data_IF_258785047325
#
_entry.id   IF_258785047325
#
_cell.length_a   1.000
_cell.length_b   1.000
_cell.length_c   1.000
_cell.angle_alpha   90.00
_cell.angle_beta   90.00
_cell.angle_gamma   90.00
#
_symmetry.space_group_name_H-M   'P 1'
#
loop_
_entity.id
_entity.type
_entity.pdbx_description
1 polymer ?
#
# COMPACT_ATOMS: atom_id res chain seq x y z
N UNK A 1 -3.96 16.01 -16.23
CA UNK A 1 -3.61 15.18 -15.44
C UNK A 1 -4.15 14.37 -14.37
N UNK A 2 -5.32 14.89 -14.33
CA UNK A 2 -7.10 14.21 -13.84
C UNK A 2 -7.41 13.52 -15.11
N UNK A 3 -8.13 12.27 -15.06
CA UNK A 3 -8.76 11.91 -16.06
C UNK A 3 -10.27 11.95 -15.46
N UNK A 4 -11.17 12.51 -16.42
CA UNK A 4 -12.41 12.34 -16.47
C UNK A 4 -13.24 11.94 -17.01
N UNK A 5 -14.35 11.55 -17.17
CA UNK A 5 -15.13 10.54 -17.60
C UNK A 5 -15.50 11.39 -18.63
N UNK A 6 -15.84 12.47 -18.24
CA UNK A 6 -16.76 13.37 -19.09
C UNK A 6 -16.25 15.05 -18.69
N UNK A 7 -17.08 16.29 -19.19
CA UNK A 7 -16.61 17.72 -18.68
C UNK A 7 -17.88 18.13 -18.24
N UNK A 8 -18.67 16.70 -17.44
CA UNK A 8 -19.57 17.20 -16.77
C UNK A 8 -19.20 16.76 -14.73
N UNK A 9 -18.29 15.55 -14.83
CA UNK A 9 -17.50 15.39 -13.99
C UNK A 9 -16.21 16.22 -13.32
N UNK A 10 -15.51 16.99 -14.44
CA UNK A 10 -14.72 17.55 -14.84
C UNK A 10 -15.18 19.22 -13.88
N UNK A 11 -16.33 19.67 -13.98
CA UNK A 11 -16.76 20.56 -13.29
C UNK A 11 -17.15 20.37 -11.79
N UNK A 12 -18.16 19.18 -12.15
CA UNK A 12 -18.20 18.61 -10.23
C UNK A 12 -16.96 18.51 -10.04
N UNK A 13 -16.06 18.42 -10.32
CA UNK A 13 -14.80 18.01 -9.20
C UNK A 13 -13.75 19.46 -9.13
N UNK A 14 -14.36 20.91 -10.16
CA UNK A 14 -13.73 22.26 -10.03
C UNK A 14 -12.93 23.17 -8.73
N UNK A 15 -14.31 22.69 -7.95
CA UNK A 15 -13.80 23.68 -6.63
C UNK A 15 -13.01 22.46 -5.76
N UNK A 16 -12.99 21.55 -5.80
CA UNK A 16 -12.07 20.74 -5.20
C UNK A 16 -10.53 20.77 -5.74
N UNK A 17 -10.08 20.60 -7.02
CA UNK A 17 -8.68 21.11 -7.49
C UNK A 17 -8.57 22.08 -8.47
N UNK A 18 -9.18 23.26 -8.12
CA UNK A 18 -9.07 24.44 -8.90
C UNK A 18 -7.60 25.27 -8.18
N UNK A 19 -7.29 25.42 -7.02
CA UNK A 19 -6.19 25.72 -6.75
C UNK A 19 -5.07 25.34 -6.76
N UNK A 20 -4.76 23.79 -6.88
CA UNK A 20 -3.85 22.93 -7.27
C UNK A 20 -3.29 23.31 -8.99
N UNK A 21 -4.77 23.34 -9.85
CA UNK A 21 -4.94 23.39 -11.41
C UNK A 21 -4.26 24.57 -11.44
N UNK A 22 -4.28 25.52 -10.99
CA UNK A 22 -3.86 27.13 -11.26
C UNK A 22 -1.81 27.01 -10.93
N UNK A 23 -1.77 26.59 -9.61
CA UNK A 23 -0.29 26.35 -9.54
C UNK A 23 0.00 25.59 -10.51
N UNK A 24 -0.13 24.06 -10.63
CA UNK A 24 0.42 23.58 -12.22
C UNK A 24 0.44 24.02 -13.51
N UNK A 25 -0.50 24.76 -13.96
CA UNK A 25 -0.26 25.24 -14.88
C UNK A 25 1.02 26.77 -15.01
N UNK A 26 0.85 27.66 -13.75
CA UNK A 26 1.82 28.21 -13.77
C UNK A 26 3.22 27.20 -13.92
N UNK A 27 3.17 26.40 -13.36
CA UNK A 27 5.19 25.51 -13.31
C UNK A 27 4.83 24.84 -14.73
N UNK A 28 3.66 24.62 -15.64
CA UNK A 28 3.87 23.77 -16.65
C UNK A 28 4.17 25.22 -17.55
N UNK A 29 3.83 26.56 -17.70
CA UNK A 29 4.03 27.18 -18.26
C UNK A 29 5.63 27.41 -18.22
N UNK A 30 6.22 27.58 -17.38
CA UNK A 30 7.71 27.82 -17.01
C UNK A 30 8.62 26.65 -17.21
N UNK A 31 7.89 25.50 -17.72
CA UNK A 31 8.66 24.67 -18.40
C UNK A 31 8.77 23.96 -19.25
N UNK A 32 8.18 24.82 -20.61
CA UNK A 32 7.87 24.60 -21.65
C UNK A 32 6.33 24.04 -22.25
N UNK A 33 5.28 23.97 -21.27
CA UNK A 33 4.01 23.68 -21.54
C UNK A 33 3.52 22.03 -20.25
N UNK A 34 4.59 21.52 -19.89
CA UNK A 34 3.64 20.26 -18.81
C UNK A 34 4.69 20.29 -18.08
N UNK A 35 4.53 19.91 -16.48
CA UNK A 35 5.44 19.94 -15.45
C UNK A 35 6.47 18.91 -15.81
N UNK A 36 6.32 17.98 -16.61
CA UNK A 36 7.08 16.76 -16.92
C UNK A 36 7.64 16.80 -18.49
N UNK A 37 7.53 18.34 -19.00
CA UNK A 37 8.26 18.66 -20.25
C UNK A 37 9.76 18.12 -20.23
N UNK A 38 10.37 18.18 -19.79
CA UNK A 38 11.86 17.70 -19.59
C UNK A 38 12.09 16.39 -19.26
N UNK A 39 11.47 15.59 -18.38
CA UNK A 39 11.12 14.15 -18.05
C UNK A 39 12.31 13.22 -18.84
N UNK A 40 11.85 13.26 -20.21
CA UNK A 40 12.47 12.12 -20.91
C UNK A 40 14.38 12.29 -21.07
N UNK A 41 14.32 13.69 -20.31
CA UNK A 41 16.13 13.97 -20.49
C UNK A 41 17.13 13.42 -19.64
N UNK A 42 15.90 12.91 -18.55
CA UNK A 42 16.46 12.54 -16.94
C UNK A 42 16.67 11.32 -16.90
N UNK A 43 17.71 11.10 -15.82
CA UNK A 43 17.61 9.41 -15.47
C UNK A 43 16.61 9.09 -14.10
N UNK A 44 16.37 8.12 -14.13
CA UNK A 44 15.42 7.39 -13.15
C UNK A 44 15.62 8.35 -11.99
N UNK A 45 17.07 8.81 -10.86
CA UNK A 45 16.92 9.36 -10.12
C UNK A 45 16.37 11.00 -10.03
N UNK A 46 17.17 11.60 -11.15
CA UNK A 46 16.61 12.82 -11.52
C UNK A 46 15.17 12.92 -11.79
N UNK A 47 14.59 12.31 -12.23
CA UNK A 47 13.06 11.92 -12.40
C UNK A 47 12.49 11.79 -10.80
N UNK A 48 12.52 10.99 -10.02
CA UNK A 48 12.30 11.03 -8.95
C UNK A 48 12.73 12.66 -7.95
N UNK A 49 13.65 12.76 -8.34
CA UNK A 49 13.69 14.59 -7.55
C UNK A 49 13.14 15.21 -8.36
N UNK A 50 12.83 15.26 -9.92
CA UNK A 50 12.11 15.81 -10.43
C UNK A 50 10.75 16.21 -9.26
N UNK A 51 10.07 15.30 -9.38
CA UNK A 51 8.76 14.50 -8.57
C UNK A 51 8.32 15.60 -7.22
N UNK A 52 9.55 15.35 -6.50
CA UNK A 52 9.84 16.05 -5.05
C UNK A 52 9.66 17.40 -4.77
N UNK A 53 10.99 17.76 -5.61
CA UNK A 53 11.02 19.52 -5.98
C UNK A 53 10.00 19.96 -6.63
N UNK A 54 8.90 19.25 -7.15
CA UNK A 54 8.00 19.64 -7.79
C UNK A 54 6.68 19.78 -6.62
N UNK A 55 6.64 18.74 -6.13
CA UNK A 55 5.93 19.18 -4.82
C UNK A 55 6.02 19.86 -3.88
N UNK A 56 7.67 19.91 -3.66
CA UNK A 56 7.69 21.45 -2.90
C UNK A 56 7.38 22.71 -3.28
N UNK A 57 7.60 22.56 -4.80
CA UNK A 57 7.29 24.04 -5.05
C UNK A 57 5.65 24.08 -5.74
N UNK A 58 4.88 23.26 -5.57
CA UNK A 58 3.52 23.68 -5.42
C UNK A 58 2.74 23.40 -4.13
N UNK A 59 3.69 22.95 -2.73
CA UNK A 59 2.98 23.39 -1.63
C UNK A 59 3.66 24.50 -1.15
N UNK A 60 4.41 25.52 -1.75
CA UNK A 60 5.28 26.86 -1.31
C UNK A 60 4.43 27.73 -2.17
N UNK A 61 4.01 27.14 -3.46
CA UNK A 61 2.62 28.49 -4.31
C UNK A 61 1.55 28.00 -3.57
N UNK A 62 1.02 27.13 -2.76
CA UNK A 62 -0.05 26.95 -2.44
C UNK A 62 -0.45 27.90 -1.04
N UNK A 63 0.27 27.63 -0.56
CA UNK A 63 0.89 28.10 0.78
C UNK A 63 -0.19 27.50 2.21
N UNK A 64 -0.28 26.13 1.42
CA UNK A 64 -0.64 25.43 2.36
C UNK A 64 -0.19 23.85 2.23
N UNK A 65 -0.23 22.90 3.25
CA UNK A 65 0.17 21.18 2.75
C UNK A 65 -1.06 21.20 2.00
N UNK A 66 -0.47 19.89 0.83
CA UNK A 66 -0.56 19.08 -0.34
C UNK A 66 -1.88 18.61 0.59
N UNK A 67 -3.24 17.96 -0.13
CA UNK A 67 -3.28 16.82 0.68
C UNK A 67 -3.38 15.35 -0.54
N UNK A 68 -3.52 14.56 0.33
CA UNK A 68 -2.60 12.91 -0.01
C UNK A 68 -2.54 12.70 -1.35
N UNK A 69 -4.19 12.77 -1.84
CA UNK A 69 -4.49 12.86 -3.52
C UNK A 69 -3.93 13.71 -4.21
N UNK A 70 -3.53 14.99 -3.68
CA UNK A 70 -2.95 16.20 -4.78
C UNK A 70 -1.69 15.91 -4.70
N UNK A 71 -1.10 14.94 -3.72
CA UNK A 71 0.57 14.71 -4.42
C UNK A 71 0.58 13.71 -5.02
N UNK A 72 -0.78 12.52 -5.01
CA UNK A 72 -0.44 11.46 -5.78
C UNK A 72 -0.74 11.83 -7.44
N UNK A 73 -1.36 12.67 -7.75
CA UNK A 73 -1.20 13.30 -8.96
C UNK A 73 -0.15 13.53 -9.59
N UNK A 74 0.96 14.34 -8.53
CA UNK A 74 2.29 14.94 -9.44
C UNK A 74 3.17 13.40 -9.20
N UNK A 75 2.76 12.70 -8.03
CA UNK A 75 3.82 11.36 -7.61
C UNK A 75 3.55 9.88 -8.64
N UNK A 76 2.35 10.44 -9.16
CA UNK A 76 1.71 8.88 -9.85
C UNK A 76 1.10 9.25 -10.88
N UNK A 77 1.70 10.28 -12.02
CA UNK A 77 1.34 10.98 -13.33
C UNK A 77 1.00 9.64 -14.42
N UNK A 78 -0.50 9.99 -15.31
CA UNK A 78 -0.15 9.06 -16.31
C UNK A 78 0.83 9.32 -17.38
N UNK A 79 1.83 8.55 -17.62
CA UNK A 79 2.73 8.88 -18.91
C UNK A 79 2.88 7.73 -18.85
N UNK A 80 4.10 7.54 -20.01
CA UNK A 80 4.41 6.31 -20.62
C UNK A 80 6.02 5.71 -19.54
N UNK A 81 5.65 4.27 -19.26
CA UNK A 81 6.66 4.06 -18.47
C UNK A 81 8.11 3.73 -19.12
N UNK A 82 7.95 4.29 -19.72
CA UNK A 82 9.67 4.25 -20.27
C UNK A 82 10.67 4.64 -19.68
N UNK A 83 11.98 4.94 -19.22
CA UNK A 83 12.53 5.62 -18.57
C UNK A 83 13.20 7.02 -19.68
N UNK A 84 13.50 6.33 -20.28
CA UNK A 84 13.95 7.48 -21.53
C UNK A 84 12.68 8.06 -22.73
N UNK A 85 11.51 7.79 -22.79
CA UNK A 85 10.52 8.30 -23.35
C UNK A 85 9.64 9.56 -22.21
N UNK A 86 8.75 8.70 -21.42
CA UNK A 86 8.40 9.39 -20.71
C UNK A 86 6.68 10.10 -21.31
N UNK A 87 6.79 9.71 -22.30
CA UNK A 87 6.07 10.83 -22.89
C UNK A 87 4.49 11.16 -22.01
N UNK A 88 3.71 12.06 -22.34
CA UNK A 88 3.07 12.76 -21.11
C UNK A 88 1.69 12.81 -21.89
N UNK A 89 1.83 13.13 -23.03
CA UNK A 89 0.68 13.49 -24.01
C UNK A 89 -0.56 12.32 -23.87
N UNK A 90 -1.67 12.60 -23.67
CA UNK A 90 -2.37 11.15 -23.27
C UNK A 90 -3.18 10.54 -24.32
N UNK A 91 -3.15 11.42 -25.43
CA UNK A 91 -3.43 10.71 -26.78
C UNK A 91 -2.66 10.17 -27.70
N UNK A 92 -1.33 10.05 -27.02
CA UNK A 92 -0.29 9.02 -27.48
C UNK A 92 -0.12 8.07 -26.56
N UNK A 93 -0.69 7.80 -25.37
CA UNK A 93 -0.88 6.77 -24.72
C UNK A 93 -1.97 5.69 -24.70
N UNK A 94 -1.50 4.25 -24.85
CA UNK A 94 -2.70 3.48 -24.22
C UNK A 94 -2.02 3.19 -22.92
N UNK A 95 -2.82 1.87 -22.56
CA UNK A 95 -2.36 1.33 -21.11
C UNK A 95 -2.38 -0.22 -21.42
N UNK A 96 -1.83 -0.95 -20.38
CA UNK A 96 -1.63 -2.45 -20.01
C UNK A 96 -3.21 -2.92 -19.99
N UNK A 97 -3.74 -3.88 -20.96
CA UNK A 97 -4.82 -4.38 -21.00
C UNK A 97 -5.42 -5.32 -19.80
N UNK A 98 -4.20 -5.94 -19.03
CA UNK A 98 -4.24 -6.40 -17.80
C UNK A 98 -4.44 -5.97 -16.89
N UNK A 99 -3.72 -4.85 -16.07
CA UNK A 99 -3.52 -4.50 -14.91
C UNK A 99 -4.43 -3.06 -14.88
N UNK A 100 -4.43 -2.13 -16.42
CA UNK A 100 -4.73 -0.60 -16.45
C UNK A 100 -4.24 0.13 -16.02
N UNK A 101 -3.16 -0.15 -15.06
CA UNK A 101 -2.71 0.81 -14.02
C UNK A 101 -1.17 1.72 -14.32
N UNK A 102 -0.61 1.07 -15.86
CA UNK A 102 0.43 1.05 -16.58
C UNK A 102 0.43 1.76 -18.17
N UNK A 103 0.73 2.93 -18.28
CA UNK A 103 0.73 3.02 -19.53
C UNK A 103 2.39 3.32 -20.59
N UNK A 104 2.06 3.12 -21.64
CA UNK A 104 3.21 3.30 -22.93
C UNK A 104 2.56 3.83 -23.78
N UNK A 105 3.59 4.39 -24.74
CA UNK A 105 2.91 4.94 -26.18
C UNK A 105 2.21 3.57 -27.04
N UNK A 106 1.57 4.45 -27.55
CA UNK A 106 0.35 3.30 -28.43
C UNK A 106 1.33 3.22 -29.43
N UNK A 107 2.19 4.13 -30.35
CA UNK A 107 3.20 3.61 -31.39
C UNK A 107 4.23 2.73 -31.00
N UNK A 108 4.53 2.39 -29.76
CA UNK A 108 5.08 1.68 -29.74
C UNK A 108 5.25 0.62 -28.54
N UNK A 109 5.07 -0.60 -28.70
CA UNK A 109 4.33 -1.43 -27.66
C UNK A 109 5.63 -1.94 -27.07
N UNK A 110 6.96 -2.11 -27.29
CA UNK A 110 8.18 -2.36 -26.41
C UNK A 110 8.70 -1.23 -25.29
N UNK A 111 7.93 -0.15 -25.05
CA UNK A 111 7.67 0.37 -24.13
C UNK A 111 6.80 -0.02 -23.03
N UNK A 112 5.99 -1.05 -23.64
CA UNK A 112 5.90 -1.91 -22.43
C UNK A 112 6.97 -2.85 -22.03
N UNK A 113 8.13 -2.53 -20.80
CA UNK A 113 8.79 -3.61 -20.46
C UNK A 113 8.94 -4.62 -19.93
N UNK A 114 9.12 -5.85 -20.31
CA UNK A 114 9.14 -7.13 -20.22
C UNK A 114 8.98 -7.58 -18.51
N UNK A 115 9.90 -6.31 -18.03
CA UNK A 115 10.10 -6.64 -16.38
C UNK A 115 8.51 -6.57 -16.17
N UNK A 116 7.55 -5.61 -16.42
CA UNK A 116 6.61 -5.04 -16.16
C UNK A 116 5.30 -6.66 -15.71
N UNK A 117 5.42 -7.65 -16.06
CA UNK A 117 4.89 -9.04 -15.99
C UNK A 117 5.23 -9.60 -14.66
N UNK A 118 6.43 -8.79 -13.75
CA UNK A 118 6.73 -9.34 -12.53
C UNK A 118 5.17 -8.73 -11.50
N UNK A 119 4.93 -7.79 -11.94
CA UNK A 119 4.05 -6.56 -11.13
C UNK A 119 2.85 -6.17 -11.59
N UNK A 120 2.63 -6.52 -12.94
CA UNK A 120 1.16 -6.52 -13.79
C UNK A 120 0.04 -7.36 -12.67
N UNK A 121 0.33 -8.50 -12.37
CA UNK A 121 -1.03 -8.66 -10.92
C UNK A 121 -1.10 -8.28 -10.56
N UNK A 122 -0.08 -7.91 -9.35
CA UNK A 122 0.16 -6.93 -7.88
C UNK A 122 -0.57 -5.47 -8.23
N UNK A 123 -0.12 -4.92 -9.53
CA UNK A 123 -1.57 -3.90 -9.83
C UNK A 123 -2.57 -3.84 -10.30
N UNK A 124 -2.72 -4.98 -10.32
CA UNK A 124 -4.45 -5.40 -11.01
C UNK A 124 -5.07 -5.76 -9.43
N UNK A 125 -4.53 -6.74 -8.51
CA UNK A 125 -4.51 -6.39 -7.19
C UNK A 125 -4.77 -5.57 -6.26
N UNK A 126 -4.22 -4.97 -6.45
CA UNK A 126 -4.26 -3.10 -5.88
C UNK A 126 -5.50 -2.37 -6.08
N UNK A 127 -5.28 -2.35 -7.39
CA UNK A 127 -6.73 -1.82 -7.69
C UNK A 127 -8.04 -2.42 -7.83
N UNK A 128 -8.02 -3.73 -7.80
CA UNK A 128 -9.49 -4.98 -6.59
C UNK A 128 -9.78 -3.98 -5.31
N UNK A 129 -8.38 -3.70 -4.79
CA UNK A 129 -8.35 -3.89 -3.20
C UNK A 129 -9.21 -2.33 -3.34
N UNK A 130 -8.76 -1.18 -3.62
CA UNK A 130 -8.87 0.31 -3.26
C UNK A 130 -10.76 0.07 -4.20
N UNK A 131 -11.13 -0.48 -5.48
CA UNK A 131 -12.37 -0.17 -5.39
C UNK A 131 -13.51 -0.89 -4.59
N UNK A 132 -12.67 -2.19 -4.15
CA UNK A 132 -13.49 -2.80 -3.11
C UNK A 132 -13.61 -1.94 -2.03
N UNK A 133 -12.35 -1.49 -1.31
CA UNK A 133 -12.69 -0.47 0.11
C UNK A 133 -13.74 0.57 -0.78
N UNK A 134 -13.89 1.25 -1.62
CA UNK A 134 -14.51 2.43 -2.00
C UNK A 134 -16.14 1.87 -1.91
N UNK A 135 -16.23 0.75 -2.47
CA UNK A 135 -17.22 0.05 -3.02
C UNK A 135 -18.25 -0.20 -1.45
N UNK A 136 -17.45 -1.25 -0.76
CA UNK A 136 -17.84 -2.22 -0.24
C UNK A 136 -17.45 -2.06 1.75
N UNK A 137 -16.48 -0.75 1.76
CA UNK A 137 -15.72 -0.48 3.23
C UNK A 137 -14.44 -1.47 3.16
N UNK A 138 -14.00 -1.18 4.34
CA UNK A 138 -13.03 -2.15 4.65
C UNK A 138 -13.32 -3.68 4.92
N UNK A 139 -12.07 -4.47 4.26
CA UNK A 139 -11.91 -5.69 4.21
C UNK A 139 -11.57 -6.13 5.46
N UNK A 140 -12.38 -6.78 6.14
CA UNK A 140 -12.14 -7.50 7.84
C UNK A 140 -12.10 -9.05 7.28
N UNK A 141 -11.05 -9.61 7.22
CA UNK A 141 -10.81 -11.41 7.45
C UNK A 141 -11.04 -12.00 8.79
N UNK A 142 -11.67 -12.98 8.21
CA UNK A 142 -11.44 -13.80 9.47
C UNK A 142 -10.58 -14.64 9.52
N UNK A 143 -10.27 -14.32 11.18
CA UNK A 143 -8.81 -14.73 12.08
C UNK A 143 -9.47 -16.08 12.21
N UNK A 144 -8.30 -17.15 11.95
CA UNK A 144 -7.94 -18.15 12.58
C UNK A 144 -8.20 -18.30 13.80
N UNK A 145 -9.55 -19.89 14.14
CA UNK A 145 -9.65 -20.00 15.72
C UNK A 145 -8.76 -21.50 15.84
N UNK A 146 -7.78 -21.45 15.63
CA UNK A 146 -7.55 -23.02 15.31
C UNK A 146 -6.64 -22.94 16.41
N UNK A 147 -6.86 -23.58 17.86
CA UNK A 147 -5.76 -23.98 19.13
C UNK A 147 -4.96 -24.76 18.72
N UNK A 148 -3.10 -24.89 18.59
CA UNK A 148 -2.68 -26.05 18.52
C UNK A 148 -2.71 -26.38 20.28
N UNK A 149 -2.78 -28.29 20.36
CA UNK A 149 -2.55 -28.74 21.50
C UNK A 149 -0.97 -29.31 21.68
N UNK A 150 -0.09 -29.36 20.45
CA UNK A 150 0.76 -30.11 20.28
C UNK A 150 2.02 -28.72 19.51
N UNK A 151 3.62 -28.98 20.21
CA UNK A 151 3.76 -27.57 19.33
C UNK A 151 4.14 -28.61 18.31
N UNK A 152 4.20 -27.90 17.01
CA UNK A 152 4.14 -27.84 15.79
C UNK A 152 5.39 -26.89 14.90
N UNK A 153 6.20 -27.08 14.25
CA UNK A 153 7.07 -26.29 13.53
C UNK A 153 5.93 -25.77 12.25
N UNK A 154 6.26 -24.18 12.37
CA UNK A 154 5.44 -23.41 11.30
C UNK A 154 6.12 -24.02 9.94
N UNK A 155 4.76 -23.97 9.11
CA UNK A 155 5.34 -24.18 7.40
C UNK A 155 5.75 -23.49 6.95
N UNK A 156 6.85 -23.92 5.62
CA UNK A 156 7.71 -23.11 5.26
C UNK A 156 7.13 -21.68 4.61
N UNK A 157 5.86 -21.44 4.28
CA UNK A 157 5.36 -20.32 3.41
C UNK A 157 4.15 -19.72 4.16
N UNK A 158 3.43 -18.61 4.08
CA UNK A 158 1.86 -18.36 4.23
C UNK A 158 1.19 -19.14 3.61
N UNK A 159 1.28 -19.48 2.43
CA UNK A 159 -0.23 -20.01 1.60
C UNK A 159 -0.31 -21.80 2.03
N UNK A 160 0.76 -22.41 2.85
CA UNK A 160 0.85 -23.57 3.54
C UNK A 160 0.14 -23.02 4.99
N UNK A 161 0.75 -22.00 5.76
CA UNK A 161 0.39 -21.83 6.47
C UNK A 161 -1.10 -21.58 6.88
N UNK A 162 -1.53 -21.17 5.83
CA UNK A 162 -3.09 -20.50 5.80
C UNK A 162 -4.02 -21.60 5.81
N UNK A 163 -3.39 -22.80 4.60
CA UNK A 163 -4.12 -23.86 4.23
C UNK A 163 -4.18 -24.86 5.57
N UNK A 164 -3.30 -24.73 6.21
CA UNK A 164 -3.67 -25.47 7.73
C UNK A 164 -4.18 -24.71 8.58
N UNK A 165 -4.20 -23.58 8.96
CA UNK A 165 -5.39 -22.98 10.09
C UNK A 165 -6.74 -22.91 9.69
N UNK A 166 -6.50 -22.82 7.89
CA UNK A 166 -7.99 -22.66 7.44
C UNK A 166 -8.55 -23.95 6.64
N UNK A 167 -8.25 -25.31 7.08
CA UNK A 167 -8.66 -26.45 6.34
C UNK A 167 -9.57 -27.26 6.07
N UNK A 168 -11.11 -25.90 6.33
CA UNK A 168 -12.48 -26.43 6.31
C UNK A 168 -13.34 -24.85 5.80
N UNK A 169 -12.20 -23.37 5.57
CA UNK A 169 -12.95 -22.55 5.09
C UNK A 169 -12.62 -21.93 3.86
N UNK A 170 -13.51 -21.06 3.23
CA UNK A 170 -13.66 -20.46 2.05
C UNK A 170 -12.61 -19.28 1.69
N UNK A 171 -12.26 -18.69 3.31
CA UNK A 171 -12.11 -17.45 3.47
C UNK A 171 -10.60 -16.88 2.66
N UNK A 172 -9.73 -18.15 2.33
CA UNK A 172 -7.86 -18.07 1.64
C UNK A 172 -8.79 -17.90 0.21
N UNK A 173 -9.95 -18.32 -0.07
CA UNK A 173 -10.39 -18.04 -1.85
C UNK A 173 -10.48 -16.82 -2.79
N UNK A 174 -11.13 -15.90 -1.57
CA UNK A 174 -11.16 -14.41 -2.66
C UNK A 174 -9.54 -14.02 -2.29
N UNK A 175 -9.27 -13.27 -3.25
CA UNK A 175 -7.84 -12.70 -3.79
C UNK A 175 -7.51 -11.71 -3.00
N UNK A 176 -8.94 -10.49 -2.67
CA UNK A 176 -8.41 -9.13 -1.74
C UNK A 176 -8.50 -9.88 -0.36
N UNK A 177 -9.58 -10.27 0.29
CA UNK A 177 -9.39 -10.62 1.48
C UNK A 177 -7.83 -11.84 1.96
N UNK A 178 -7.57 -12.67 0.89
CA UNK A 178 -5.91 -13.47 1.04
C UNK A 178 -5.08 -12.07 1.38
N UNK A 179 -4.97 -11.23 0.64
CA UNK A 179 -3.83 -9.87 0.23
C UNK A 179 -4.09 -9.60 1.79
N UNK A 180 -5.13 -9.05 2.15
CA UNK A 180 -5.26 -8.72 3.28
C UNK A 180 -5.00 -9.07 4.60
N UNK A 181 -5.52 -10.47 4.64
CA UNK A 181 -5.02 -11.80 5.80
C UNK A 181 -3.39 -11.73 5.72
N UNK A 182 -3.19 -11.98 4.87
CA UNK A 182 -1.68 -12.60 4.86
C UNK A 182 -0.58 -11.09 5.36
N UNK A 183 -1.17 -9.78 4.86
CA UNK A 183 -0.54 -8.69 5.43
C UNK A 183 -0.83 -8.44 7.25
N UNK A 184 -1.97 -9.08 7.14
CA UNK A 184 -2.14 -8.71 9.18
C UNK A 184 -1.03 -10.03 9.31
N UNK A 185 -1.29 -11.29 8.91
CA UNK A 185 -0.47 -12.42 9.72
C UNK A 185 1.26 -12.05 9.43
N UNK A 186 1.85 -11.27 8.76
CA UNK A 186 2.89 -11.48 8.30
C UNK A 186 3.86 -11.36 9.62
N UNK A 187 3.39 -10.27 10.38
CA UNK A 187 4.03 -9.86 11.39
C UNK A 187 4.29 -10.96 12.58
N UNK A 188 3.18 -11.81 13.38
CA UNK A 188 3.23 -12.61 14.43
C UNK A 188 3.95 -13.72 13.61
N UNK A 189 3.63 -14.50 12.55
CA UNK A 189 4.11 -15.53 11.54
C UNK A 189 5.77 -15.38 12.03
N UNK A 190 5.59 -14.27 11.27
CA UNK A 190 7.39 -14.02 11.34
C UNK A 190 8.35 -13.81 12.20
N UNK A 191 7.86 -13.40 13.16
CA UNK A 191 8.33 -13.02 15.18
C UNK A 191 8.26 -14.95 15.45
N UNK A 192 7.10 -16.10 15.20
CA UNK A 192 7.35 -17.22 15.32
C UNK A 192 8.29 -17.89 14.37
N UNK A 193 8.39 -17.74 13.59
CA UNK A 193 9.27 -18.15 12.73
C UNK A 193 10.25 -18.11 13.26
N UNK A 194 11.11 -16.43 13.35
CA UNK A 194 12.38 -17.01 13.61
C UNK A 194 12.64 -16.79 15.13
N UNK A 195 11.85 -17.04 16.04
CA UNK A 195 11.91 -17.32 17.44
C UNK A 195 12.18 -19.24 17.54
N UNK A 196 11.48 -19.73 16.54
CA UNK A 196 11.95 -21.37 16.25
C UNK A 196 13.32 -21.41 15.71
N UNK A 197 13.79 -20.81 14.77
CA UNK A 197 15.20 -20.76 14.38
C UNK A 197 16.25 -20.88 15.49
N UNK A 198 15.98 -20.32 16.64
CA UNK A 198 16.68 -20.32 17.48
C UNK A 198 17.30 -21.85 18.31
N UNK A 199 15.94 -22.86 18.08
CA UNK A 199 16.03 -23.43 18.81
C UNK A 199 15.76 -23.49 20.24
N UNK A 200 15.43 -22.21 20.92
CA UNK A 200 15.56 -22.49 22.44
C UNK A 200 13.77 -22.60 22.68
N UNK A 201 13.63 -23.05 23.88
CA UNK A 201 12.06 -23.39 24.21
C UNK A 201 11.66 -22.30 24.88
N UNK A 202 10.11 -22.57 24.39
CA UNK A 202 9.11 -21.18 24.90
C UNK A 202 8.75 -21.68 26.22
N UNK A 203 8.89 -19.95 27.09
CA UNK A 203 8.06 -20.25 28.16
C UNK A 203 7.04 -20.05 28.17
N UNK A 204 5.92 -20.30 29.73
CA UNK A 204 4.89 -19.75 29.86
C UNK A 204 4.20 -18.63 29.67
N UNK A 205 5.38 -17.63 29.13
CA UNK A 205 5.06 -16.21 29.44
C UNK A 205 5.61 -16.01 28.22
N UNK A 206 5.96 -15.60 27.07
CA UNK A 206 6.16 -14.54 26.26
C UNK A 206 6.16 -13.52 25.98
N UNK A 207 7.16 -12.51 25.68
CA UNK A 207 7.47 -11.13 25.33
C UNK A 207 8.20 -10.50 24.20
N UNK A 208 7.32 -9.89 23.20
CA UNK A 208 7.36 -9.69 21.87
C UNK A 208 7.66 -8.21 22.04
N UNK A 209 8.84 -7.43 21.88
CA UNK A 209 8.95 -6.18 21.76
C UNK A 209 8.96 -5.62 20.23
N UNK A 210 8.50 -4.70 20.00
CA UNK A 210 7.72 -4.75 18.74
C UNK A 210 8.27 -3.15 18.40
N UNK A 211 9.63 -2.96 17.82
CA UNK A 211 10.35 -1.57 17.73
C UNK A 211 10.12 -1.31 16.39
N UNK A 212 9.33 -0.16 16.28
CA UNK A 212 8.92 1.21 15.15
C UNK A 212 7.79 0.88 14.93
N UNK A 213 6.96 1.11 16.35
CA UNK A 213 5.56 0.10 15.91
C UNK A 213 4.78 1.65 15.61
N UNK A 214 3.85 1.75 14.97
CA UNK A 214 2.93 2.54 14.31
C UNK A 214 1.40 2.05 14.52
N UNK A 215 0.37 3.08 15.30
CA UNK A 215 -0.76 2.73 16.02
C UNK A 215 -1.62 2.51 14.48
N UNK A 216 -1.19 3.17 13.19
CA UNK A 216 -2.19 3.00 12.20
C UNK A 216 -1.94 1.52 11.53
N UNK A 217 -0.78 0.22 12.17
CA UNK A 217 -0.40 -0.72 11.16
C UNK A 217 -0.93 -1.58 12.49
N UNK A 218 -0.25 -1.53 13.01
CA UNK A 218 -0.17 -2.21 14.44
C UNK A 218 -1.80 -2.08 15.77
N UNK A 219 -2.20 -1.19 16.22
CA UNK A 219 -3.39 -1.01 16.75
C UNK A 219 -4.76 -1.58 16.13
N UNK A 220 -4.65 -1.51 14.52
CA UNK A 220 -5.78 -1.71 13.81
C UNK A 220 -6.66 -3.48 14.18
N UNK A 221 -5.61 -3.80 14.41
CA UNK A 221 -5.79 -5.73 14.72
C UNK A 221 -5.03 -6.33 15.69
N UNK A 222 -5.08 -6.44 16.81
CA UNK A 222 -4.36 -6.56 18.10
C UNK A 222 -4.51 -8.11 18.06
N UNK A 223 -6.15 -8.56 17.89
CA UNK A 223 -6.01 -10.30 17.55
C UNK A 223 -5.30 -11.14 16.73
N UNK A 224 -4.65 -10.54 15.99
CA UNK A 224 -4.11 -11.42 15.21
C UNK A 224 -2.58 -11.95 15.83
N UNK A 225 -1.96 -11.44 17.05
CA UNK A 225 -1.11 -11.63 17.50
C UNK A 225 -1.51 -13.53 18.24
N UNK A 226 -2.99 -13.29 18.86
CA UNK A 226 -3.62 -14.17 19.32
C UNK A 226 -3.47 -15.30 18.36
N UNK A 227 -4.03 -15.03 17.42
CA UNK A 227 -4.52 -16.02 16.59
C UNK A 227 -3.73 -16.54 15.45
N UNK A 228 -2.11 -16.08 15.18
CA UNK A 228 -1.20 -15.96 14.66
C UNK A 228 -0.04 -16.50 15.40
N UNK A 229 0.50 -15.85 16.53
CA UNK A 229 0.83 -16.62 17.20
C UNK A 229 0.69 -17.54 18.82
N UNK A 230 0.16 -17.11 19.51
CA UNK A 230 -0.22 -17.24 21.26
C UNK A 230 -1.33 -19.00 20.57
N UNK A 231 -2.20 -18.74 19.74
CA UNK A 231 -2.97 -20.21 19.60
C UNK A 231 -2.24 -21.39 18.67
N UNK A 232 -0.77 -21.15 18.39
CA UNK A 232 0.27 -21.60 17.13
C UNK A 232 1.61 -22.40 18.47
N UNK A 233 0.93 -21.75 19.55
CA UNK A 233 2.45 -22.26 20.93
C UNK A 233 2.11 -22.53 21.50
N UNK A 234 1.21 -23.95 22.52
CA UNK A 234 0.91 -24.38 23.59
C UNK A 234 1.54 -24.15 24.83
N UNK A 235 2.50 -24.04 24.64
CA UNK A 235 3.39 -23.60 25.47
C UNK A 235 3.25 -22.47 26.27
N UNK A 236 2.79 -21.41 25.62
CA UNK A 236 2.75 -20.14 26.05
C UNK A 236 1.39 -19.53 26.31
N UNK A 237 1.26 -19.76 27.84
CA UNK A 237 -0.06 -19.14 28.41
C UNK A 237 -0.53 -17.99 28.02
N UNK A 238 0.40 -16.79 28.32
CA UNK A 238 0.93 -15.53 28.31
C UNK A 238 1.73 -15.16 27.07
N UNK A 239 1.11 -14.31 26.24
CA UNK A 239 1.89 -13.51 25.41
C UNK A 239 1.51 -11.91 25.66
N UNK A 240 2.83 -11.53 25.53
CA UNK A 240 2.93 -10.12 25.96
C UNK A 240 3.88 -9.40 24.71
N UNK A 241 3.33 -8.44 23.91
CA UNK A 241 3.34 -7.81 23.00
C UNK A 241 3.57 -6.49 23.94
N UNK A 242 4.64 -6.14 23.29
CA UNK A 242 5.17 -4.87 24.15
C UNK A 242 5.35 -3.75 22.78
N UNK A 243 5.05 -2.49 22.47
CA UNK A 243 4.74 -1.94 20.86
C UNK A 243 5.88 -0.49 21.64
N UNK A 244 6.84 -0.37 20.45
CA UNK A 244 7.89 0.43 21.32
C UNK A 244 7.77 1.58 20.12
N UNK A 245 7.42 2.87 20.13
CA UNK A 245 7.86 3.96 18.72
C UNK A 245 7.68 4.60 19.80
N UNK A 246 8.00 6.23 18.65
CA UNK A 246 7.85 7.66 18.99
C UNK A 246 6.62 7.54 18.70
N UNK A 247 5.81 7.19 17.41
CA UNK A 247 4.48 7.70 17.12
C UNK A 247 3.43 7.28 17.53
N UNK A 248 3.89 6.15 19.15
CA UNK A 248 2.44 6.04 20.00
C UNK A 248 2.11 7.11 21.21
N UNK A 249 2.92 8.18 20.80
CA UNK A 249 2.26 8.97 21.64
C UNK A 249 0.86 9.77 21.44
N UNK A 250 0.45 9.69 22.30
CA UNK A 250 -1.07 9.84 22.49
C UNK A 250 -1.54 11.42 22.01
N UNK A 251 -0.49 12.29 22.77
CA UNK A 251 -0.82 13.80 22.19
C UNK A 251 -0.57 13.96 20.72
N UNK A 252 0.07 13.00 20.42
CA UNK A 252 0.32 13.60 18.64
C UNK A 252 -1.12 12.30 17.61
N UNK A 253 -1.39 12.11 18.58
CA UNK A 253 -2.47 11.01 17.74
C UNK A 253 -4.35 11.93 17.62
N UNK A 254 -4.74 12.05 16.55
CA UNK A 254 -6.52 12.22 16.41
C UNK A 254 -6.93 11.05 16.72
N UNK A 255 -8.28 12.33 18.17
CA UNK A 255 -8.93 11.36 18.42
C UNK A 255 -9.54 10.35 17.70
N UNK A 256 -10.20 10.80 16.15
CA UNK A 256 -11.03 9.50 15.53
C UNK A 256 -10.14 8.32 15.41
N UNK A 257 -8.44 8.61 15.39
CA UNK A 257 -7.42 7.38 15.11
C UNK A 257 -7.48 6.16 16.76
N UNK A 258 -7.94 7.07 18.15
CA UNK A 258 -7.85 6.13 19.07
C UNK A 258 -9.28 5.25 19.18
N UNK A 259 -10.28 6.04 18.66
CA UNK A 259 -11.70 5.52 18.81
C UNK A 259 -11.95 4.34 17.68
N UNK A 260 -11.28 4.41 16.40
CA UNK A 260 -10.93 3.52 16.13
C UNK A 260 -10.37 1.53 16.11
N UNK A 261 -9.37 1.65 17.17
CA UNK A 261 -8.30 0.57 17.61
C UNK A 261 -9.83 -0.21 18.07
N UNK A 262 -9.21 -1.54 18.19
CA UNK A 262 -10.17 -2.35 18.94
C UNK A 262 -8.87 -3.62 19.92
#
# INVERSE_FOLDING_TARGET
MVSYCGDEHRRMDQPSHRELCTVLCEIAANRGGHIYQLARKLNVQEYRNLRVHTLNQIELSLKRSMQAFEREIVLFPRICITPDCREWRQELLTECTDCRQVSYCTADSTHLQASHRRWCKAYLLFQKLILRQRILGRIEPVLPARILSKPAPLPANIDEAFKQLYKNSTVPRDECVYAVLSQIATAPLSALYAYQQTGLPFGSTFTIHLVGAELQFEGDTLDKWEAFFLHLVPEVAVLRVVFVGPELNVENLPIDVISRIR
#
